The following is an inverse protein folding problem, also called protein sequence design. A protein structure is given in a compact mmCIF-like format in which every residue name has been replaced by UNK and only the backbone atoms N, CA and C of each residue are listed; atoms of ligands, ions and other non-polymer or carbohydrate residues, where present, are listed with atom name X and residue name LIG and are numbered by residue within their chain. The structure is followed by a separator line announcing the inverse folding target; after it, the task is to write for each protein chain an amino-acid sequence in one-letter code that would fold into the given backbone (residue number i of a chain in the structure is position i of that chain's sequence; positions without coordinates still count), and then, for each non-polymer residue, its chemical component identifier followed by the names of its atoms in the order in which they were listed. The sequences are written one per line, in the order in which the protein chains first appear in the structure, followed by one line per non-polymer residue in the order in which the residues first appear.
data_IF_658169767719
#
_entry.id   IF_658169767719
#
_cell.length_a   1.000
_cell.length_b   1.000
_cell.length_c   1.000
_cell.angle_alpha   90.00
_cell.angle_beta   90.00
_cell.angle_gamma   90.00
#
_symmetry.space_group_name_H-M   'P 1'
#
loop_
_entity.id
_entity.type
_entity.pdbx_description
1 polymer ?
#
# COMPACT_ATOMS: atom_id res chain seq x y z
N UNK A 1 27.35 -12.72 -3.68
CA UNK A 1 26.58 -12.09 -2.96
C UNK A 1 25.35 -12.84 -2.86
N UNK A 2 24.67 -13.55 -3.68
CA UNK A 2 23.42 -13.62 -3.99
C UNK A 2 23.39 -15.17 -3.32
N UNK A 3 24.11 -16.47 -3.62
CA UNK A 3 24.43 -16.94 -2.82
C UNK A 3 24.88 -17.10 -1.12
N UNK A 4 25.21 -15.74 -0.51
CA UNK A 4 25.11 -15.58 0.49
C UNK A 4 23.77 -15.43 1.46
N UNK A 5 22.70 -14.88 0.76
CA UNK A 5 21.64 -14.54 1.00
C UNK A 5 20.39 -15.43 0.92
N UNK A 6 21.02 -16.81 -0.26
CA UNK A 6 20.89 -18.27 -0.53
C UNK A 6 20.39 -18.89 0.91
N UNK A 7 22.18 -18.92 1.38
CA UNK A 7 22.42 -19.41 2.97
C UNK A 7 21.89 -19.33 3.30
N UNK A 8 21.71 -17.96 3.51
CA UNK A 8 20.93 -16.66 5.31
C UNK A 8 19.44 -17.63 4.79
N UNK A 9 18.73 -17.11 4.20
CA UNK A 9 17.34 -17.87 3.72
C UNK A 9 17.32 -19.93 4.51
N UNK A 10 18.44 -20.30 3.71
CA UNK A 10 18.38 -21.39 4.12
C UNK A 10 18.16 -21.92 5.72
N UNK A 11 18.66 -21.63 6.23
CA UNK A 11 19.41 -21.10 7.56
C UNK A 11 18.38 -20.74 8.60
N UNK A 12 17.52 -19.66 8.17
CA UNK A 12 16.26 -18.69 8.89
C UNK A 12 14.86 -19.73 8.45
N UNK A 13 15.06 -20.72 7.42
CA UNK A 13 13.53 -21.44 6.84
C UNK A 13 12.89 -20.34 6.84
N UNK A 14 13.36 -19.37 5.59
CA UNK A 14 13.03 -18.32 5.00
C UNK A 14 12.83 -18.51 3.42
N UNK A 15 11.87 -18.38 2.37
CA UNK A 15 11.99 -18.41 1.39
C UNK A 15 12.62 -17.00 1.18
N UNK A 16 13.38 -17.33 0.17
CA UNK A 16 14.57 -15.74 0.06
C UNK A 16 13.83 -15.50 -1.50
N UNK A 17 13.03 -16.11 -2.39
CA UNK A 17 12.81 -15.79 -3.64
C UNK A 17 11.32 -15.56 -3.68
N UNK A 18 10.29 -15.34 -2.44
CA UNK A 18 9.27 -14.60 -2.82
C UNK A 18 8.96 -13.36 -2.47
N UNK A 19 8.18 -12.82 -2.86
CA UNK A 19 7.62 -11.57 -2.53
C UNK A 19 5.89 -11.12 -1.65
N UNK A 20 5.22 -11.74 -0.93
CA UNK A 20 4.45 -11.62 -0.50
C UNK A 20 3.92 -10.65 -0.20
N UNK A 21 4.95 -9.39 0.58
CA UNK A 21 4.76 -8.41 1.24
C UNK A 21 4.28 -6.99 0.72
N UNK A 22 4.69 -7.28 -0.97
CA UNK A 22 3.91 -6.35 -1.86
C UNK A 22 2.62 -6.11 -2.20
N UNK A 23 2.07 -7.47 -2.25
CA UNK A 23 0.46 -7.48 -2.88
C UNK A 23 -0.78 -6.43 -1.75
N UNK A 24 -0.58 -6.92 -0.79
CA UNK A 24 -1.50 -6.03 -0.03
C UNK A 24 -1.44 -4.42 -0.19
N UNK A 25 -0.34 -3.59 -0.45
CA UNK A 25 0.28 -2.39 -0.68
C UNK A 25 -1.03 -2.20 -1.97
N UNK A 26 0.25 -2.88 -3.06
CA UNK A 26 -0.38 -2.86 -4.39
C UNK A 26 -2.15 -2.94 -4.29
N UNK A 27 -2.70 -3.30 -3.36
CA UNK A 27 -4.03 -3.53 -3.81
C UNK A 27 -4.83 -2.72 -3.10
N UNK A 28 -4.60 -2.01 -1.40
CA UNK A 28 -4.72 -0.36 -0.98
C UNK A 28 -4.62 0.42 -1.73
N UNK A 29 -3.27 0.29 -2.59
CA UNK A 29 -3.05 1.44 -3.64
C UNK A 29 -4.51 2.01 -4.34
N UNK A 30 -5.00 0.68 -5.20
CA UNK A 30 -5.50 0.94 -5.93
C UNK A 30 -7.06 1.63 -5.69
N UNK A 31 -7.56 0.73 -4.27
CA UNK A 31 -8.49 0.94 -3.46
C UNK A 31 -8.24 2.86 -3.02
N UNK A 32 -7.43 3.23 -2.83
CA UNK A 32 -7.34 4.53 -2.41
C UNK A 32 -7.57 5.76 -3.75
N UNK A 33 -6.54 5.15 -5.19
CA UNK A 33 -7.36 5.48 -6.17
C UNK A 33 -8.50 5.80 -6.67
N UNK A 34 -9.13 4.89 -6.46
CA UNK A 34 -10.49 4.72 -6.93
C UNK A 34 -11.48 5.23 -5.75
N UNK A 35 -11.22 5.39 -4.69
CA UNK A 35 -11.76 6.50 -3.32
C UNK A 35 -11.33 7.74 -3.97
N UNK A 36 -9.92 8.48 -4.45
CA UNK A 36 -9.69 9.64 -5.02
C UNK A 36 -10.87 10.17 -6.08
N UNK A 37 -10.33 9.14 -6.74
CA UNK A 37 -11.52 10.14 -8.40
C UNK A 37 -12.63 9.88 -8.08
N UNK A 38 -13.11 8.61 -7.63
CA UNK A 38 -14.57 8.86 -7.47
C UNK A 38 -14.98 10.03 -6.67
N UNK A 39 -14.34 10.28 -5.53
CA UNK A 39 -15.30 10.82 -3.97
C UNK A 39 -15.97 9.85 -3.85
N UNK A 40 -16.22 8.65 -3.75
CA UNK A 40 -17.50 7.86 -2.91
C UNK A 40 -16.33 7.04 -1.76
N UNK A 41 -17.33 6.83 -1.04
CA UNK A 41 -16.76 6.38 0.04
C UNK A 41 -15.34 6.28 0.97
N UNK A 42 -14.87 7.30 0.99
CA UNK A 42 -14.27 8.09 1.77
C UNK A 42 -14.36 7.53 3.06
N UNK A 43 -15.62 8.02 3.51
CA UNK A 43 -16.12 7.22 5.20
C UNK A 43 -15.84 6.30 5.52
N UNK A 44 -15.65 5.01 4.43
CA UNK A 44 -15.82 3.62 4.84
C UNK A 44 -14.02 3.08 4.99
N UNK A 45 -13.12 4.03 4.95
CA UNK A 45 -11.79 3.96 4.67
C UNK A 45 -11.62 4.19 6.64
N UNK A 46 -10.36 3.87 7.23
CA UNK A 46 -10.07 4.29 8.55
C UNK A 46 -9.67 5.58 8.77
N UNK A 47 -10.10 6.25 9.58
CA UNK A 47 -10.18 7.58 10.17
C UNK A 47 -9.53 8.44 9.99
N UNK A 48 -7.93 8.07 9.56
CA UNK A 48 -6.53 8.23 9.21
C UNK A 48 -6.59 8.73 7.82
N UNK A 49 -6.46 7.38 7.10
CA UNK A 49 -6.83 7.48 5.48
C UNK A 49 -7.83 8.34 5.28
N UNK A 50 -8.70 8.27 5.44
CA UNK A 50 -9.64 9.30 5.29
C UNK A 50 -9.43 11.09 5.25
N UNK A 51 -9.19 10.94 6.65
CA UNK A 51 -8.78 12.50 6.77
C UNK A 51 -7.77 12.81 6.12
N UNK A 52 -6.37 12.11 5.46
CA UNK A 52 -5.65 12.60 4.94
C UNK A 52 -6.03 12.66 3.50
N UNK A 53 -6.95 11.52 2.88
CA UNK A 53 -8.05 11.90 1.22
C UNK A 53 -8.55 13.30 2.05
N UNK A 54 -9.17 13.59 2.58
CA UNK A 54 -9.85 14.60 2.65
C UNK A 54 -9.41 16.46 2.42
N UNK A 55 -8.33 16.19 2.94
CA UNK A 55 -7.26 16.96 3.30
C UNK A 55 -6.38 17.30 1.15
N UNK A 56 -6.45 16.50 1.08
CA UNK A 56 -5.68 16.52 -0.31
C UNK A 56 -6.52 16.49 -1.61
N UNK A 57 -7.98 15.87 -1.68
CA UNK A 57 -8.81 16.48 -2.18
C UNK A 57 -9.24 18.15 -2.25
N UNK A 58 -9.82 18.78 -1.04
CA UNK A 58 -9.72 20.14 -0.55
C UNK A 58 -8.49 20.90 -1.61
N UNK A 59 -7.53 20.27 -1.19
CA UNK A 59 -6.64 21.71 -1.82
C UNK A 59 -6.98 21.26 -3.37
N UNK A 60 -6.72 19.86 -3.93
CA UNK A 60 -6.54 20.27 -5.07
C UNK A 60 -8.00 20.82 -5.84
N UNK A 61 -9.44 21.00 -5.43
CA UNK A 61 -10.18 21.24 -5.81
C UNK A 61 -10.08 23.11 -5.67
N UNK A 62 -9.23 23.55 -4.63
CA UNK A 62 -9.09 24.71 -4.31
C UNK A 62 -8.41 25.58 -5.32
N UNK A 63 -6.78 25.19 -6.01
CA UNK A 63 -6.07 24.88 -7.23
C UNK A 63 -6.77 25.05 -8.47
#
# INVERSE_FOLDING_TARGET
YEHKIFVQGVIWGINSFDQWGVELGKTNAKHIIDAFETHKKIDTLDSSTAGILRHLTQKFIKS
#
